data_IF_692922745982
#
_entry.id   IF_692922745982
#
_cell.length_a   1.000
_cell.length_b   1.000
_cell.length_c   1.000
_cell.angle_alpha   90.00
_cell.angle_beta   90.00
_cell.angle_gamma   90.00
#
_symmetry.space_group_name_H-M   'P 1'
#
loop_
_entity.id
_entity.type
_entity.pdbx_description
1 polymer ?
#
# COMPACT_ATOMS: atom_id res chain seq x y z
N UNK A 1 -21.12 0.83 -6.35
CA UNK A 1 -20.40 1.65 -6.01
C UNK A 1 -19.08 1.24 -5.07
N UNK A 2 -17.54 1.86 -5.41
CA UNK A 2 -16.61 2.01 -4.61
C UNK A 2 -16.11 3.16 -4.37
N UNK A 3 -15.60 3.11 -3.05
CA UNK A 3 -14.61 4.51 -2.87
C UNK A 3 -13.37 4.03 -3.26
N UNK A 4 -12.79 4.49 -4.24
CA UNK A 4 -11.24 4.35 -4.90
C UNK A 4 -10.32 5.33 -4.09
N UNK A 5 -9.21 5.21 -3.22
CA UNK A 5 -7.78 6.14 -3.15
C UNK A 5 -6.69 5.00 -4.21
N UNK A 6 -6.29 6.00 -4.70
CA UNK A 6 -4.37 6.35 -5.29
C UNK A 6 -3.75 6.82 -5.17
N UNK A 7 -3.12 6.31 -4.14
CA UNK A 7 -1.95 7.14 -3.70
C UNK A 7 -0.26 7.55 -4.71
N UNK A 8 -0.10 8.31 -4.40
CA UNK A 8 1.32 8.21 -5.25
C UNK A 8 2.29 7.96 -4.09
N UNK A 9 3.13 6.85 -4.04
CA UNK A 9 4.44 6.24 -3.44
C UNK A 9 5.54 7.05 -3.50
N UNK A 10 6.49 7.00 -2.25
CA UNK A 10 7.70 7.28 -2.19
C UNK A 10 8.20 7.67 -3.53
N UNK A 11 8.99 8.19 -4.50
CA UNK A 11 9.61 8.28 -4.98
C UNK A 11 8.54 8.84 -6.66
N UNK A 12 7.42 9.10 -6.35
CA UNK A 12 6.38 8.87 -7.40
C UNK A 12 5.26 10.37 -7.03
N UNK A 13 4.76 10.09 -8.64
CA UNK A 13 4.18 11.58 -8.53
C UNK A 13 4.37 12.86 -7.46
N UNK A 14 3.27 12.93 -6.28
CA UNK A 14 3.47 14.15 -5.24
C UNK A 14 4.08 13.76 -4.36
N UNK A 15 4.14 12.66 -3.59
CA UNK A 15 4.44 12.03 -2.97
C UNK A 15 6.30 13.01 -2.93
N UNK A 16 6.76 12.57 -1.70
CA UNK A 16 8.42 13.16 -1.39
C UNK A 16 9.67 12.06 -1.81
N UNK A 17 10.27 12.32 -2.88
CA UNK A 17 11.45 11.89 -3.72
C UNK A 17 12.80 11.72 -2.43
N UNK A 18 12.78 10.59 -1.80
CA UNK A 18 13.61 10.48 -0.66
C UNK A 18 15.41 9.83 -0.83
N UNK A 19 15.22 9.50 -2.59
CA UNK A 19 16.12 8.93 -2.85
C UNK A 19 16.72 7.49 -2.51
N UNK A 20 15.54 7.14 -1.55
CA UNK A 20 16.48 5.28 -0.79
C UNK A 20 14.61 4.56 -0.72
N UNK A 21 14.91 3.08 -1.63
CA UNK A 21 13.97 2.66 -1.79
C UNK A 21 14.12 1.04 -1.77
N UNK A 22 12.73 0.25 -1.07
CA UNK A 22 12.80 -0.74 -0.66
C UNK A 22 11.50 -1.25 -0.77
N UNK A 23 11.25 -2.54 -0.93
CA UNK A 23 9.95 -2.82 -1.10
C UNK A 23 9.22 -2.63 0.36
N UNK A 24 9.88 -3.14 1.53
CA UNK A 24 9.92 -2.82 2.99
C UNK A 24 9.23 -1.62 3.12
N UNK A 25 10.12 -0.63 2.34
CA UNK A 25 9.52 0.86 2.65
C UNK A 25 8.35 1.04 1.96
N UNK A 26 7.46 0.30 0.33
CA UNK A 26 6.79 0.36 -0.17
C UNK A 26 5.81 -0.05 0.85
N UNK A 27 5.80 -0.72 1.62
CA UNK A 27 4.78 -1.84 2.42
C UNK A 27 4.68 -0.98 3.25
N UNK A 28 5.14 -0.01 4.24
CA UNK A 28 5.59 0.65 5.34
C UNK A 28 4.63 1.74 4.40
N UNK A 29 4.77 2.44 3.97
CA UNK A 29 4.28 3.28 2.87
C UNK A 29 2.44 3.13 3.34
N UNK A 30 2.39 2.25 2.70
CA UNK A 30 0.95 1.44 2.20
C UNK A 30 0.20 1.67 3.64
N UNK A 31 1.23 0.74 4.51
CA UNK A 31 0.44 0.70 6.09
C UNK A 31 0.23 1.76 6.60
N UNK A 32 0.66 2.96 6.74
CA UNK A 32 1.06 4.04 7.08
C UNK A 32 -0.54 5.13 6.45
N UNK A 33 -0.21 4.91 5.21
CA UNK A 33 -1.75 5.47 4.27
C UNK A 33 -3.07 4.35 5.09
N UNK A 34 -3.09 3.49 5.08
CA UNK A 34 -4.45 3.00 5.59
C UNK A 34 -4.15 3.59 6.92
N UNK A 35 -3.79 2.88 7.65
CA UNK A 35 -3.60 3.86 9.39
C UNK A 35 -4.53 5.55 9.38
N UNK A 36 -3.62 5.66 8.46
CA UNK A 36 -3.96 7.67 8.39
C UNK A 36 -5.25 7.71 7.83
N UNK A 37 -5.81 7.14 6.94
CA UNK A 37 -7.35 7.03 6.85
C UNK A 37 -8.04 6.15 7.25
N UNK A 38 -8.06 5.40 8.10
CA UNK A 38 -8.77 4.80 9.36
C UNK A 38 -9.38 3.17 7.76
N UNK A 39 -8.53 2.64 7.12
CA UNK A 39 -9.17 1.82 6.10
C UNK A 39 -8.94 0.43 6.20
N UNK A 40 -8.59 -0.12 7.84
CA UNK A 40 -8.63 -1.45 8.07
C UNK A 40 -9.95 -2.46 7.45
N UNK A 41 -9.05 -3.28 6.89
CA UNK A 41 -10.30 -4.21 6.43
C UNK A 41 -10.35 -4.10 5.15
N UNK A 42 -10.17 -2.71 4.56
CA UNK A 42 -9.97 -2.49 2.85
C UNK A 42 -9.53 -3.57 1.78
N UNK A 43 -10.18 -3.52 1.05
CA UNK A 43 -9.46 -4.48 -0.47
C UNK A 43 -8.71 -3.65 -1.14
N UNK A 44 -7.33 -3.98 -1.16
CA UNK A 44 -6.01 -3.87 -1.82
C UNK A 44 -5.80 -4.31 -3.06
N UNK A 45 -5.91 -3.18 -3.79
CA UNK A 45 -5.13 -4.06 -5.55
C UNK A 45 -3.85 -3.43 -5.58
N UNK A 46 -3.20 -4.31 -6.33
CA UNK A 46 -1.33 -3.55 -6.02
C UNK A 46 -1.30 -4.31 -7.48
N UNK A 47 -0.61 -3.45 -8.58
CA UNK A 47 0.45 -4.44 -9.76
C UNK A 47 1.96 -3.87 -9.30
N UNK A 48 2.56 -4.93 -9.99
CA UNK A 48 3.86 -5.09 -9.89
C UNK A 48 4.28 -4.55 -8.27
N UNK A 49 5.10 -3.34 -8.92
CA UNK A 49 5.78 -2.74 -7.30
C UNK A 49 4.67 -2.88 -6.10
N UNK A 50 3.11 -2.12 -6.90
CA UNK A 50 2.34 -2.41 -5.35
C UNK A 50 1.38 -3.59 -5.15
N UNK A 51 1.80 -4.47 -5.80
CA UNK A 51 1.67 -5.99 -5.65
C UNK A 51 2.59 -6.59 -4.60
N UNK A 52 4.08 -6.19 -5.09
CA UNK A 52 4.59 -6.55 -3.70
C UNK A 52 4.55 -6.10 -2.49
N UNK A 53 4.65 -4.64 -2.16
CA UNK A 53 4.03 -3.95 -1.34
C UNK A 53 2.98 -3.98 -0.22
N UNK A 54 1.67 -4.56 -1.21
CA UNK A 54 0.36 -5.05 -0.36
C UNK A 54 0.64 -6.99 -0.05
N UNK A 55 1.73 -7.67 -0.54
CA UNK A 55 1.87 -9.18 -0.28
C UNK A 55 2.74 -8.57 0.88
N UNK A 56 3.61 -8.08 1.27
CA UNK A 56 4.57 -8.33 1.87
C UNK A 56 3.87 -7.29 3.25
N UNK A 57 2.62 -6.04 3.26
CA UNK A 57 1.78 -5.75 4.30
C UNK A 57 0.70 -6.89 4.43
N UNK A 58 0.15 -7.82 3.71
CA UNK A 58 -0.86 -9.25 4.39
C UNK A 58 0.34 -9.54 4.95
N UNK A 59 1.22 -10.37 4.77
CA UNK A 59 2.34 -10.95 5.43
C UNK A 59 2.02 -10.32 6.97
N UNK A 60 2.86 -9.41 6.54
CA UNK A 60 3.15 -8.61 8.70
C UNK A 60 1.60 -8.54 9.52
N UNK A 61 0.92 -7.59 8.71
CA UNK A 61 -0.63 -7.01 9.00
C UNK A 61 -1.86 -7.77 8.98
N UNK A 62 -1.73 -9.05 9.10
CA UNK A 62 -3.31 -10.41 8.06
C UNK A 62 -4.21 -9.70 8.78
N UNK A 63 -4.58 -8.57 9.65
CA UNK A 63 -5.68 -8.30 10.16
C UNK A 63 -5.64 -7.11 9.42
N UNK A 64 -4.44 -5.87 8.67
CA UNK A 64 -5.10 -4.51 8.04
C UNK A 64 -5.71 -4.66 6.87
N UNK A 65 -5.90 -5.88 6.10
CA UNK A 65 -5.96 -5.87 4.44
C UNK A 65 -7.10 -6.95 4.51
N UNK A 66 -8.42 -6.62 4.74
CA UNK A 66 -9.64 -7.64 4.05
C UNK A 66 -9.59 -8.52 3.25
N UNK A 67 -9.36 -8.11 2.06
CA UNK A 67 -9.37 -8.74 0.41
C UNK A 67 -7.77 -7.94 -0.25
N UNK A 68 -6.80 -8.91 -1.15
CA UNK A 68 -5.63 -8.92 -1.55
C UNK A 68 -6.13 -9.54 -3.20
N UNK A 69 -5.81 -8.37 -3.87
CA UNK A 69 -5.76 -8.65 -5.52
C UNK A 69 -4.46 -8.17 -6.01
N UNK A 70 -3.64 -8.59 -7.15
CA UNK A 70 -2.23 -9.01 -7.56
C UNK A 70 -2.39 -8.93 -8.43
N UNK A 71 -1.62 -7.78 -9.54
CA UNK A 71 -1.30 -8.43 -11.26
C UNK A 71 -0.04 -8.07 -11.58
#
# INVERSE_FOLDING_TARGET
DHRVYAPDFRGHGLSDWPGRYSFEMFRDDLHAFLEARNLAGATVVGHSMGGVAAYLLAQREPGLIGRLVIE
#
